data_IF_536535374728
#
_entry.id   IF_536535374728
#
_cell.length_a   1.000
_cell.length_b   1.000
_cell.length_c   1.000
_cell.angle_alpha   90.00
_cell.angle_beta   90.00
_cell.angle_gamma   90.00
#
_symmetry.space_group_name_H-M   'P 1'
#
loop_
_entity.id
_entity.type
_entity.pdbx_description
1 polymer ?
#
# COMPACT_ATOMS: atom_id res chain seq x y z
N UNK A 1 103.31 -1.20 -21.03
CA UNK A 1 102.68 -2.32 -21.23
C UNK A 1 102.26 -2.58 -19.62
N UNK A 2 100.70 -2.54 -19.76
CA UNK A 2 99.46 -2.72 -19.45
C UNK A 2 99.20 -1.79 -18.21
N UNK A 3 97.74 -1.18 -19.09
CA UNK A 3 96.61 -0.60 -18.57
C UNK A 3 96.28 -1.60 -17.44
N UNK A 4 95.65 -0.66 -16.26
CA UNK A 4 94.24 -0.92 -15.68
C UNK A 4 93.77 0.56 -14.95
N UNK A 5 92.98 0.96 -15.93
CA UNK A 5 91.86 1.82 -14.81
C UNK A 5 90.86 1.18 -14.87
N UNK A 6 90.44 1.64 -13.50
CA UNK A 6 88.97 1.06 -12.89
C UNK A 6 88.92 2.09 -12.18
N UNK A 7 87.47 2.49 -12.92
CA UNK A 7 86.51 3.01 -12.04
C UNK A 7 85.94 2.87 -10.52
N UNK A 8 85.74 3.57 -9.82
CA UNK A 8 85.55 3.54 -8.77
C UNK A 8 84.57 4.67 -8.43
N UNK A 9 83.35 5.53 -8.94
CA UNK A 9 82.42 6.18 -8.28
C UNK A 9 82.40 6.58 -7.14
N UNK A 10 82.81 8.00 -7.03
CA UNK A 10 82.27 9.40 -5.62
C UNK A 10 81.52 9.01 -4.72
N UNK A 11 81.45 8.48 -3.60
CA UNK A 11 80.94 8.60 -2.72
C UNK A 11 79.61 10.04 -2.38
N UNK A 12 78.58 9.83 -2.75
CA UNK A 12 77.82 10.81 -2.11
C UNK A 12 76.40 10.39 -1.85
N UNK A 13 76.13 9.54 -0.59
CA UNK A 13 75.45 9.29 0.55
C UNK A 13 75.10 10.26 1.06
N UNK A 14 74.37 11.78 0.67
CA UNK A 14 73.40 12.24 1.15
C UNK A 14 72.12 11.48 2.19
N UNK A 15 72.91 11.71 3.05
CA UNK A 15 72.16 11.15 5.25
C UNK A 15 70.76 11.85 4.83
N UNK A 16 69.70 11.22 3.86
CA UNK A 16 68.34 11.64 4.39
C UNK A 16 67.77 11.31 5.79
N UNK A 17 68.28 11.50 6.55
CA UNK A 17 67.69 11.71 8.13
C UNK A 17 66.47 12.74 8.22
N UNK A 18 65.63 11.77 7.43
CA UNK A 18 64.45 12.03 7.47
C UNK A 18 63.74 11.66 8.83
N UNK A 19 63.29 12.63 9.92
CA UNK A 19 62.41 11.87 11.19
C UNK A 19 61.88 10.93 11.20
N UNK A 20 62.22 9.87 11.23
CA UNK A 20 61.81 8.54 11.46
C UNK A 20 61.48 8.13 12.90
N UNK A 21 60.71 8.60 13.60
CA UNK A 21 60.02 8.48 15.01
C UNK A 21 59.04 7.54 14.50
N UNK A 22 59.29 6.48 14.36
CA UNK A 22 57.91 5.11 14.49
C UNK A 22 57.37 5.79 16.09
N UNK A 23 56.25 5.56 15.91
CA UNK A 23 55.18 5.91 17.08
C UNK A 23 55.57 4.43 17.77
N UNK A 24 55.76 4.53 19.28
CA UNK A 24 55.90 3.28 20.15
C UNK A 24 54.44 2.78 20.19
N UNK A 25 54.42 1.49 20.94
CA UNK A 25 53.55 0.86 21.26
C UNK A 25 52.33 1.30 22.44
N UNK A 26 52.61 2.19 23.36
CA UNK A 26 52.30 3.19 24.16
C UNK A 26 51.46 4.23 23.37
N UNK A 27 52.19 4.99 22.27
CA UNK A 27 51.51 6.21 21.89
C UNK A 27 50.33 5.72 20.68
N UNK A 28 50.51 4.41 20.45
CA UNK A 28 49.13 4.00 19.25
C UNK A 28 48.26 3.66 20.06
N UNK A 29 48.30 2.92 21.24
CA UNK A 29 46.97 3.01 22.13
C UNK A 29 46.23 4.35 22.87
N UNK A 30 47.16 5.21 22.99
CA UNK A 30 46.96 6.55 23.46
C UNK A 30 45.99 7.15 21.98
N UNK A 31 46.27 6.90 20.84
CA UNK A 31 45.79 7.66 19.83
C UNK A 31 44.44 6.83 20.10
N UNK A 32 44.68 5.57 19.88
CA UNK A 32 43.35 4.61 19.76
C UNK A 32 42.52 5.09 20.95
N UNK A 33 42.50 5.14 22.05
CA UNK A 33 41.90 5.60 23.26
C UNK A 33 40.93 7.03 22.55
N UNK A 34 42.09 8.39 22.26
CA UNK A 34 41.49 9.14 22.08
C UNK A 34 40.60 9.63 20.77
N UNK A 35 40.79 8.38 19.78
CA UNK A 35 39.77 8.38 18.43
C UNK A 35 38.66 7.80 18.98
N UNK A 36 38.69 6.67 20.16
CA UNK A 36 37.14 6.08 20.20
C UNK A 36 36.65 7.12 21.51
N UNK A 37 37.46 8.47 22.15
CA UNK A 37 36.66 9.27 22.73
C UNK A 37 35.84 10.16 21.76
N UNK A 38 36.77 10.71 20.92
CA UNK A 38 36.22 11.42 20.09
C UNK A 38 35.35 11.00 18.90
N UNK A 39 34.88 9.50 18.69
CA UNK A 39 33.74 9.33 17.78
C UNK A 39 32.50 8.97 19.24
N UNK A 40 32.78 8.71 20.52
CA UNK A 40 31.69 8.56 21.50
C UNK A 40 31.24 9.73 21.58
N UNK A 41 31.85 11.06 21.47
CA UNK A 41 32.00 12.74 21.38
C UNK A 41 30.40 13.15 20.72
N UNK A 42 31.35 12.55 19.49
CA UNK A 42 30.83 12.91 17.88
C UNK A 42 29.38 12.00 17.74
N UNK A 43 29.39 10.85 18.34
CA UNK A 43 28.15 10.36 18.33
C UNK A 43 27.13 10.79 19.43
N UNK A 44 27.54 11.60 20.48
CA UNK A 44 26.41 11.98 21.07
C UNK A 44 25.99 13.07 20.90
N UNK A 45 27.21 13.84 20.44
CA UNK A 45 26.48 15.58 19.54
C UNK A 45 25.24 14.97 18.31
N UNK A 46 25.58 14.28 17.79
CA UNK A 46 24.67 13.58 16.37
C UNK A 46 23.05 13.54 17.04
N UNK A 47 22.72 12.75 18.37
CA UNK A 47 22.24 12.16 19.05
C UNK A 47 21.24 13.22 19.36
N UNK A 48 22.32 14.44 20.23
CA UNK A 48 21.11 15.52 20.39
C UNK A 48 20.80 16.60 19.93
N UNK A 49 21.66 17.19 18.53
CA UNK A 49 21.38 17.31 17.33
C UNK A 49 20.36 16.38 16.77
N UNK A 50 19.60 15.59 16.56
CA UNK A 50 18.54 14.74 15.94
C UNK A 50 17.64 14.81 17.38
N UNK A 51 17.86 14.68 18.34
CA UNK A 51 16.73 15.11 19.06
C UNK A 51 16.02 16.08 19.41
N UNK A 52 16.80 17.46 18.95
CA UNK A 52 16.38 19.03 19.13
C UNK A 52 16.00 18.60 18.00
N UNK A 53 16.10 18.09 16.66
CA UNK A 53 15.66 18.39 15.38
C UNK A 53 13.75 17.83 15.43
N UNK A 54 14.07 16.73 16.18
CA UNK A 54 12.70 15.73 16.16
C UNK A 54 11.83 16.57 16.86
N UNK A 55 12.14 17.02 18.46
CA UNK A 55 11.37 17.99 19.01
C UNK A 55 10.69 19.02 18.70
N UNK A 56 11.80 20.18 17.81
CA UNK A 56 11.38 21.23 16.65
C UNK A 56 9.95 20.77 15.48
N UNK A 57 10.45 19.45 15.15
CA UNK A 57 9.49 18.74 14.21
C UNK A 57 7.75 19.15 14.95
N UNK A 58 8.30 18.14 15.76
CA UNK A 58 7.04 18.00 17.20
C UNK A 58 6.22 19.43 17.48
N UNK A 59 6.80 20.51 17.94
CA UNK A 59 6.22 21.33 18.08
C UNK A 59 5.89 22.37 16.50
N UNK A 60 6.52 22.23 15.52
CA UNK A 60 5.86 22.66 14.67
C UNK A 60 4.38 21.77 13.96
N UNK A 61 4.49 20.69 15.24
CA UNK A 61 2.64 20.44 14.35
C UNK A 61 1.89 21.16 15.07
N UNK A 62 0.73 21.24 14.34
CA UNK A 62 -0.40 21.82 14.84
C UNK A 62 -1.03 21.02 16.43
N UNK A 63 -1.53 21.99 17.31
CA UNK A 63 -2.05 21.00 18.32
C UNK A 63 -3.60 20.27 18.12
N UNK A 64 -4.22 20.43 17.14
CA UNK A 64 -4.97 19.86 16.48
C UNK A 64 -4.38 18.61 16.11
N UNK A 65 -3.13 18.30 15.37
CA UNK A 65 -2.72 16.59 15.09
C UNK A 65 -2.81 16.00 16.19
N UNK A 66 -2.24 16.78 17.43
CA UNK A 66 -1.68 16.04 18.81
C UNK A 66 -2.63 15.79 19.08
N UNK A 67 -3.58 16.71 19.04
CA UNK A 67 -5.22 16.21 19.84
C UNK A 67 -6.22 16.03 19.39
N UNK A 68 -6.69 15.65 18.40
CA UNK A 68 -7.38 15.61 16.98
C UNK A 68 -8.58 15.56 17.85
N UNK A 69 -10.14 16.77 17.45
CA UNK A 69 -10.87 16.41 17.90
C UNK A 69 -11.81 14.90 18.00
N UNK A 70 -12.35 14.77 18.94
CA UNK A 70 -13.26 13.43 18.81
C UNK A 70 -14.47 13.84 18.31
N UNK A 71 -15.21 12.83 17.52
CA UNK A 71 -16.36 12.71 17.19
C UNK A 71 -17.29 13.17 17.58
N UNK A 72 -17.93 14.17 17.30
CA UNK A 72 -18.77 15.07 18.01
C UNK A 72 -20.82 14.45 17.31
N UNK A 73 -21.56 15.17 17.87
CA UNK A 73 -22.83 14.50 17.59
C UNK A 73 -23.14 15.44 16.17
N UNK A 74 -22.14 15.64 15.40
CA UNK A 74 -22.08 16.05 14.11
C UNK A 74 -21.54 15.70 12.81
N UNK A 75 -20.49 15.34 13.36
CA UNK A 75 -19.52 14.28 12.32
C UNK A 75 -18.40 13.42 12.96
N UNK A 76 -17.93 12.99 12.27
CA UNK A 76 -16.10 12.30 12.40
C UNK A 76 -14.93 13.08 11.80
N UNK A 77 -13.84 13.23 12.51
CA UNK A 77 -12.91 13.75 12.04
C UNK A 77 -11.40 13.07 11.07
N UNK A 78 -10.94 13.19 10.21
CA UNK A 78 -10.58 12.20 9.96
C UNK A 78 -8.73 13.37 9.71
N UNK A 79 -8.10 12.93 10.63
CA UNK A 79 -6.78 13.51 10.40
C UNK A 79 -5.39 12.99 9.90
N UNK A 80 -4.69 13.76 9.26
CA UNK A 80 -3.51 13.61 8.49
C UNK A 80 -2.24 14.27 8.29
N UNK A 81 -0.84 14.35 8.30
CA UNK A 81 0.15 14.30 8.01
C UNK A 81 1.25 13.55 6.44
N UNK A 82 1.51 15.02 6.02
CA UNK A 82 2.66 14.38 4.64
C UNK A 82 3.69 15.38 4.55
N UNK A 83 4.45 14.43 4.32
CA UNK A 83 5.85 15.66 3.80
C UNK A 83 6.17 15.29 2.28
N UNK A 84 6.66 16.47 1.72
CA UNK A 84 7.28 16.11 0.59
C UNK A 84 8.24 17.08 0.23
N UNK A 85 9.34 17.01 -0.66
CA UNK A 85 9.94 18.39 -1.21
C UNK A 85 9.07 19.29 -2.21
N UNK A 86 8.12 19.06 -2.60
CA UNK A 86 6.96 19.76 -3.21
C UNK A 86 6.06 19.83 -2.63
N UNK A 87 5.31 21.29 -1.96
CA UNK A 87 4.38 21.62 -1.77
C UNK A 87 2.63 21.52 -2.05
N UNK A 88 2.55 21.38 -3.69
CA UNK A 88 1.47 20.84 -3.88
C UNK A 88 1.66 19.23 -3.53
N UNK A 89 2.32 18.55 -3.42
CA UNK A 89 2.29 17.45 -3.52
C UNK A 89 2.22 16.65 -2.03
N UNK A 90 2.63 17.50 -1.28
CA UNK A 90 2.82 17.18 0.53
C UNK A 90 1.22 17.41 1.10
N UNK A 91 0.58 18.39 0.08
CA UNK A 91 -0.45 18.98 0.90
C UNK A 91 -1.90 18.36 -0.35
N UNK A 92 -1.75 17.25 -1.26
CA UNK A 92 -2.00 16.25 -2.00
C UNK A 92 -2.28 14.51 -1.43
N UNK A 93 -0.70 14.52 -1.17
CA UNK A 93 -0.88 13.41 0.24
C UNK A 93 -1.96 13.40 1.40
N UNK A 94 -1.19 14.01 2.29
CA UNK A 94 -1.69 14.48 3.63
C UNK A 94 -3.79 14.72 3.34
N UNK A 95 -4.46 15.10 2.17
CA UNK A 95 -5.64 15.10 1.82
C UNK A 95 -6.14 13.76 1.50
N UNK A 96 -5.28 13.06 1.09
CA UNK A 96 -5.29 11.60 0.59
C UNK A 96 -5.73 10.64 1.78
N UNK A 97 -4.62 11.17 2.73
CA UNK A 97 -4.47 10.06 3.64
C UNK A 97 -6.00 10.51 4.68
N UNK A 98 -5.69 11.82 4.61
CA UNK A 98 -7.32 12.08 5.70
C UNK A 98 -8.37 11.23 5.06
N UNK A 99 -8.82 11.23 4.19
CA UNK A 99 -10.14 11.04 2.96
C UNK A 99 -9.58 9.56 3.40
N UNK A 100 -8.55 8.74 3.44
CA UNK A 100 -8.47 7.55 3.65
C UNK A 100 -8.97 7.35 5.28
N UNK A 101 -8.51 8.11 6.13
CA UNK A 101 -8.61 7.85 8.02
C UNK A 101 -10.15 8.20 7.70
N UNK A 102 -11.18 9.12 7.39
CA UNK A 102 -12.21 8.92 7.41
C UNK A 102 -13.14 7.96 6.38
N UNK A 103 -12.51 6.99 5.39
CA UNK A 103 -13.05 6.08 5.13
C UNK A 103 -12.70 4.47 6.07
N UNK A 104 -11.64 4.44 6.96
CA UNK A 104 -11.55 3.28 7.74
C UNK A 104 -12.47 3.44 8.43
N UNK A 105 -12.76 4.66 9.00
CA UNK A 105 -14.13 4.84 10.14
C UNK A 105 -15.32 3.97 9.83
N UNK A 106 -15.76 4.13 8.08
CA UNK A 106 -17.06 3.48 7.47
C UNK A 106 -16.99 2.09 7.55
N UNK A 107 -15.81 0.87 6.85
CA UNK A 107 -15.92 -0.06 6.63
C UNK A 107 -14.53 -0.83 7.58
N UNK A 108 -15.05 -0.81 8.61
CA UNK A 108 -13.74 -1.51 9.50
C UNK A 108 -14.32 -2.79 10.20
N UNK A 109 -14.27 -3.42 8.82
CA UNK A 109 -14.22 -5.12 9.28
C UNK A 109 -12.68 -5.45 9.49
N UNK A 110 -12.50 -5.58 10.77
CA UNK A 110 -11.08 -5.46 10.92
C UNK A 110 -10.75 -6.94 11.24
N UNK A 111 -10.56 -7.90 9.78
CA UNK A 111 -9.91 -9.13 9.86
C UNK A 111 -8.07 -9.73 9.83
N UNK A 112 -7.55 -8.70 11.49
CA UNK A 112 -6.19 -8.78 11.21
C UNK A 112 -5.64 -10.00 12.22
N UNK A 113 -4.62 -10.64 11.43
CA UNK A 113 -3.51 -11.70 11.66
C UNK A 113 -1.91 -10.88 11.84
N UNK A 114 -2.30 -10.44 13.07
CA UNK A 114 -0.47 -9.68 13.28
C UNK A 114 0.65 -10.75 13.48
N UNK A 115 1.92 -10.48 12.75
CA UNK A 115 2.58 -11.74 13.10
C UNK A 115 4.10 -10.74 13.52
N UNK A 116 4.25 -10.52 14.35
CA UNK A 116 5.45 -9.84 15.51
C UNK A 116 6.53 -10.84 15.20
N UNK A 117 7.70 -10.35 14.87
CA UNK A 117 8.71 -11.21 14.85
C UNK A 117 10.19 -9.96 15.50
N UNK A 118 10.68 -10.47 16.46
CA UNK A 118 11.60 -9.76 17.21
C UNK A 118 12.41 -10.65 17.34
N UNK A 119 13.50 -9.96 16.48
CA UNK A 119 14.95 -10.95 16.88
C UNK A 119 15.95 -10.15 17.54
N UNK A 120 16.09 -9.75 18.00
CA UNK A 120 17.13 -9.34 19.01
C UNK A 120 18.98 -10.00 19.32
N UNK A 121 19.44 -9.07 18.09
CA UNK A 121 20.73 -9.44 17.90
C UNK A 121 21.86 -9.46 19.21
N UNK A 122 22.93 -10.17 19.23
CA UNK A 122 23.79 -10.66 20.13
C UNK A 122 24.46 -9.07 20.53
N UNK A 123 24.29 -8.19 20.01
CA UNK A 123 25.18 -6.81 20.09
C UNK A 123 24.00 -5.40 20.45
N UNK A 124 22.36 -6.00 20.69
CA UNK A 124 21.38 -5.25 21.12
C UNK A 124 21.18 -4.10 19.98
N UNK A 125 21.47 -4.20 18.64
CA UNK A 125 20.97 -3.97 17.30
C UNK A 125 19.80 -4.77 17.53
N UNK A 126 18.50 -3.93 17.59
CA UNK A 126 16.78 -4.60 16.84
C UNK A 126 16.43 -4.32 16.04
N UNK A 127 17.01 -5.85 15.29
CA UNK A 127 16.57 -5.33 13.73
C UNK A 127 14.27 -5.69 13.63
N UNK A 128 14.00 -4.92 14.01
CA UNK A 128 12.17 -4.74 13.84
C UNK A 128 11.93 -4.97 12.56
N UNK A 129 11.31 -6.20 11.83
CA UNK A 129 10.93 -6.13 11.00
C UNK A 129 9.25 -6.48 10.99
N UNK A 130 8.56 -5.73 11.16
CA UNK A 130 6.66 -5.38 11.14
C UNK A 130 6.55 -5.58 10.30
N UNK A 131 5.99 -7.30 9.85
CA UNK A 131 5.50 -7.45 8.79
C UNK A 131 3.79 -7.59 8.44
N UNK A 132 3.22 -6.23 8.56
CA UNK A 132 2.10 -5.98 8.99
C UNK A 132 1.35 -5.95 7.90
N UNK A 133 0.46 -7.40 7.73
CA UNK A 133 -0.49 -7.93 6.80
C UNK A 133 -2.05 -7.47 7.35
N UNK A 134 -1.70 -6.41 6.99
CA UNK A 134 -3.20 -5.44 6.59
C UNK A 134 -3.85 -5.65 5.58
N UNK A 135 -4.50 -6.46 5.35
CA UNK A 135 -5.58 -7.04 4.32
C UNK A 135 -6.96 -5.88 5.16
N UNK A 136 -6.31 -4.21 4.71
CA UNK A 136 -7.84 -3.29 5.26
C UNK A 136 -8.09 -3.31 3.66
N UNK A 137 -9.23 -3.84 3.17
CA UNK A 137 -10.12 -4.17 2.48
C UNK A 137 -11.09 -2.81 2.30
N UNK A 138 -10.77 -1.56 2.26
CA UNK A 138 -11.51 -0.81 2.35
C UNK A 138 -11.94 -0.63 1.13
N UNK A 139 -13.86 -0.90 1.29
CA UNK A 139 -13.87 -1.06 0.02
C UNK A 139 -14.27 0.45 -1.12
N UNK A 140 -14.49 0.71 -2.08
CA UNK A 140 -14.13 1.40 -2.82
C UNK A 140 -15.71 2.49 -2.32
N UNK A 141 -15.49 3.58 -1.05
CA UNK A 141 -16.10 4.34 -0.44
C UNK A 141 -16.17 5.78 -0.95
N UNK A 142 -17.02 6.01 -1.84
CA UNK A 142 -17.09 7.53 -2.38
C UNK A 142 -17.51 8.22 -0.91
N UNK A 143 -16.32 8.87 -0.90
CA UNK A 143 -16.21 9.86 0.41
C UNK A 143 -16.43 11.24 -0.77
N UNK A 144 -17.36 11.42 -0.30
CA UNK A 144 -18.10 12.50 -0.68
C UNK A 144 -19.33 12.96 0.37
N UNK A 145 -18.67 14.53 0.32
CA UNK A 145 -19.49 15.45 1.42
C UNK A 145 -18.57 15.74 3.17
N UNK A 146 -17.46 15.66 2.58
CA UNK A 146 -16.67 15.94 3.82
C UNK A 146 -16.27 17.51 3.41
N UNK A 147 -15.66 17.99 4.39
CA UNK A 147 -15.32 19.32 4.38
C UNK A 147 -14.13 19.74 5.11
N UNK A 148 -13.55 20.52 4.53
CA UNK A 148 -11.55 21.36 4.84
C UNK A 148 -11.90 22.03 6.46
N UNK A 149 -12.13 21.30 7.28
CA UNK A 149 -11.38 21.70 8.35
C UNK A 149 -10.63 22.70 8.48
N UNK A 150 -9.52 22.15 8.78
CA UNK A 150 -8.21 22.91 8.64
C UNK A 150 -7.07 22.42 7.38
N UNK A 151 -6.20 23.24 6.92
CA UNK A 151 -4.75 22.86 6.23
C UNK A 151 -3.78 23.78 6.27
N UNK A 152 -2.95 23.37 7.09
CA UNK A 152 -1.43 23.89 7.38
C UNK A 152 -0.34 23.41 6.54
N UNK A 153 0.72 24.11 6.52
CA UNK A 153 1.81 23.52 5.88
C UNK A 153 2.69 24.38 6.16
N UNK A 154 4.11 23.83 6.88
CA UNK A 154 4.78 24.72 7.31
C UNK A 154 6.55 23.56 6.63
N UNK A 155 7.14 24.48 6.40
CA UNK A 155 8.65 24.04 6.16
C UNK A 155 9.85 23.64 7.74
N UNK A 156 10.00 22.45 7.27
CA UNK A 156 10.89 22.02 8.15
C UNK A 156 12.00 21.86 7.37
N UNK A 157 13.19 21.52 7.57
CA UNK A 157 14.73 21.20 7.16
C UNK A 157 14.57 21.41 5.16
N UNK A 158 14.27 22.27 4.85
CA UNK A 158 13.65 22.28 3.04
C UNK A 158 12.82 21.50 3.07
N UNK A 159 11.87 20.96 3.89
CA UNK A 159 10.68 19.65 3.24
C UNK A 159 9.53 20.53 3.20
N UNK A 160 8.19 20.25 2.46
CA UNK A 160 7.20 21.07 3.22
C UNK A 160 6.25 20.08 3.59
N UNK A 161 5.60 19.81 5.13
CA UNK A 161 4.97 19.29 6.12
C UNK A 161 3.15 19.93 5.96
N UNK A 162 2.45 18.83 5.53
CA UNK A 162 1.60 19.47 5.14
C UNK A 162 0.63 18.46 6.74
N UNK A 163 -0.27 19.22 6.91
CA UNK A 163 -1.61 18.86 7.67
C UNK A 163 -2.92 18.99 7.38
N UNK A 164 -3.92 18.20 7.34
CA UNK A 164 -4.99 18.10 7.09
C UNK A 164 -6.16 17.62 7.71
N UNK A 165 -6.83 18.35 7.93
CA UNK A 165 -7.95 17.53 9.29
C UNK A 165 -9.20 18.05 7.93
N UNK A 166 -10.09 16.87 8.06
CA UNK A 166 -11.30 16.79 7.54
C UNK A 166 -12.58 16.51 8.06
N UNK A 167 -13.59 17.07 8.11
CA UNK A 167 -15.05 16.46 8.99
C UNK A 167 -15.53 15.88 7.72
N UNK A 168 -16.78 15.24 8.20
CA UNK A 168 -17.44 14.11 7.81
C UNK A 168 -18.93 14.30 8.22
N UNK A 169 -20.03 15.47 8.24
CA UNK A 169 -21.23 15.33 8.55
C UNK A 169 -22.08 14.28 8.90
N UNK A 170 -22.71 13.68 9.55
CA UNK A 170 -23.59 12.42 9.91
C UNK A 170 -24.79 12.34 8.71
N UNK A 171 -25.33 13.90 8.57
CA UNK A 171 -26.66 13.36 7.50
C UNK A 171 -25.66 12.91 6.62
N UNK A 172 -24.41 13.24 5.80
CA UNK A 172 -24.27 12.95 4.60
C UNK A 172 -23.28 11.80 4.95
N UNK A 173 -22.89 11.26 6.05
CA UNK A 173 -22.91 9.99 6.58
C UNK A 173 -24.07 8.59 5.73
N UNK A 174 -25.55 9.49 6.60
CA UNK A 174 -26.72 8.86 6.66
C UNK A 174 -26.93 8.51 4.95
N UNK A 175 -26.90 9.60 4.19
CA UNK A 175 -27.21 9.93 2.89
C UNK A 175 -26.39 8.82 2.07
N UNK A 176 -24.88 8.88 2.36
CA UNK A 176 -24.03 7.43 1.59
C UNK A 176 -24.55 6.20 1.77
N UNK A 177 -24.93 5.83 3.01
CA UNK A 177 -25.61 4.54 3.70
C UNK A 177 -27.05 4.01 2.76
N UNK A 178 -28.09 5.35 2.88
CA UNK A 178 -29.06 4.66 1.83
C UNK A 178 -28.59 4.77 0.50
N UNK A 179 -27.95 5.66 0.00
CA UNK A 179 -27.67 5.18 -1.71
C UNK A 179 -26.57 3.90 -2.05
N UNK A 180 -25.91 3.44 -0.89
CA UNK A 180 -25.33 2.45 -0.94
C UNK A 180 -26.41 1.07 -0.79
N UNK A 181 -27.74 1.00 0.40
CA UNK A 181 -28.60 0.25 0.04
C UNK A 181 -29.41 0.51 -0.65
N UNK A 182 -29.73 1.33 -1.63
CA UNK A 182 -30.44 1.46 -3.25
C UNK A 182 -29.36 1.08 -3.88
N UNK A 183 -28.00 0.88 -4.09
CA UNK A 183 -27.27 0.54 -5.43
C UNK A 183 -27.20 -0.73 -4.88
N UNK A 184 -27.21 -1.59 -4.13
CA UNK A 184 -26.89 -3.30 -3.08
C UNK A 184 -28.44 -3.48 -3.84
N UNK A 185 -29.70 -3.04 -3.73
CA UNK A 185 -31.11 -3.03 -3.63
C UNK A 185 -31.48 -3.39 -5.06
N UNK A 186 -30.76 -1.99 -6.29
CA UNK A 186 -31.15 -2.22 -7.42
C UNK A 186 -30.21 -3.12 -8.27
N UNK A 187 -28.92 -3.67 -8.08
CA UNK A 187 -27.99 -4.70 -8.58
C UNK A 187 -28.77 -5.99 -7.88
N UNK A 188 -29.59 -6.10 -7.01
CA UNK A 188 -30.04 -7.63 -7.17
C UNK A 188 -31.83 -7.67 -7.45
N UNK A 189 -31.75 -6.66 -7.83
CA UNK A 189 -33.36 -6.07 -8.35
C UNK A 189 -33.12 -6.75 -10.03
N UNK A 190 -31.67 -5.88 -10.85
CA UNK A 190 -31.23 -6.61 -11.81
C UNK A 190 -31.07 -8.26 -12.21
N UNK A 191 -30.27 -8.62 -11.00
CA UNK A 191 -29.96 -9.97 -10.69
C UNK A 191 -31.41 -10.87 -11.02
N UNK A 192 -32.23 -10.37 -10.44
CA UNK A 192 -33.32 -10.71 -10.53
C UNK A 192 -34.36 -11.06 -11.84
N UNK A 193 -34.24 -9.32 -12.71
CA UNK A 193 -34.53 -9.90 -14.01
C UNK A 193 -33.92 -10.06 -15.08
N UNK A 194 -32.90 -10.36 -14.63
CA UNK A 194 -31.43 -11.57 -15.52
C UNK A 194 -31.70 -12.88 -15.26
N UNK A 195 -32.19 -13.02 -13.66
CA UNK A 195 -32.66 -14.93 -13.99
C UNK A 195 -34.24 -14.78 -14.66
N UNK A 196 -34.71 -14.02 -13.99
CA UNK A 196 -36.25 -14.07 -14.99
C UNK A 196 -36.23 -13.93 -16.86
N UNK A 197 -35.27 -13.59 -17.30
CA UNK A 197 -35.04 -13.63 -18.53
C UNK A 197 -34.56 -14.95 -19.37
N UNK A 198 -33.51 -14.96 -18.23
CA UNK A 198 -32.63 -16.20 -18.27
C UNK A 198 -34.21 -17.72 -18.33
N UNK A 199 -34.78 -17.77 -17.69
CA UNK A 199 -36.35 -18.89 -17.45
C UNK A 199 -36.95 -18.82 -18.04
N UNK A 200 -37.18 -17.42 -19.11
CA UNK A 200 -38.66 -17.17 -20.21
C UNK A 200 -38.28 -17.27 -21.11
N UNK A 201 -36.50 -17.47 -21.65
CA UNK A 201 -35.62 -18.03 -22.91
C UNK A 201 -35.97 -19.92 -22.77
N UNK A 202 -35.45 -20.52 -21.79
CA UNK A 202 -35.54 -21.45 -21.26
C UNK A 202 -36.66 -22.04 -21.85
N UNK A 203 -38.10 -21.58 -21.10
CA UNK A 203 -39.32 -22.12 -21.77
C UNK A 203 -39.47 -22.20 -22.93
N UNK A 204 -39.17 -20.79 -23.94
CA UNK A 204 -39.33 -20.86 -25.04
C UNK A 204 -38.96 -21.69 -25.85
N UNK A 205 -37.27 -22.36 -25.63
CA UNK A 205 -36.97 -23.52 -26.27
C UNK A 205 -37.39 -24.43 -25.91
N UNK A 206 -37.76 -24.33 -24.80
CA UNK A 206 -38.43 -26.28 -24.49
C UNK A 206 -40.01 -25.78 -25.13
N UNK A 207 -40.80 -25.10 -25.40
CA UNK A 207 -41.29 -24.99 -26.23
C UNK A 207 -41.42 -25.29 -27.81
N UNK A 208 -40.55 -24.68 -28.27
CA UNK A 208 -39.87 -25.13 -29.64
C UNK A 208 -39.32 -26.15 -30.09
N UNK A 209 -38.92 -27.15 -28.87
CA UNK A 209 -37.87 -28.22 -28.87
C UNK A 209 -39.55 -29.26 -28.92
N UNK A 210 -40.28 -29.05 -28.20
CA UNK A 210 -41.75 -29.74 -28.10
C UNK A 210 -42.22 -29.94 -29.11
N UNK A 211 -42.90 -28.41 -29.72
CA UNK A 211 -43.20 -28.32 -31.17
C UNK A 211 -42.58 -28.94 -32.46
N UNK A 212 -41.30 -28.42 -32.02
CA UNK A 212 -40.38 -29.54 -33.38
C UNK A 212 -40.34 -30.91 -33.40
N UNK A 213 -40.45 -31.59 -32.11
CA UNK A 213 -40.85 -33.16 -31.67
C UNK A 213 -42.41 -33.22 -32.26
N UNK A 214 -43.03 -33.10 -32.21
CA UNK A 214 -44.29 -33.05 -32.37
C UNK A 214 -44.49 -33.13 -33.33
N UNK A 215 -43.95 -31.93 -34.86
CA UNK A 215 -44.29 -31.97 -35.79
C UNK A 215 -43.21 -33.29 -36.35
N UNK A 216 -42.08 -33.63 -36.41
CA UNK A 216 -41.46 -34.53 -36.47
C UNK A 216 -42.07 -36.32 -36.04
N UNK A 217 -42.54 -36.27 -35.53
CA UNK A 217 -43.53 -37.46 -34.70
C UNK A 217 -44.85 -37.27 -35.97
N UNK A 218 -45.35 -36.45 -36.28
CA UNK A 218 -46.56 -36.20 -37.25
C UNK A 218 -45.89 -36.97 -38.85
N UNK A 219 -44.49 -36.33 -38.83
CA UNK A 219 -43.95 -36.82 -40.61
C UNK A 219 -43.21 -38.69 -40.10
N UNK A 220 -43.07 -38.94 -39.12
CA UNK A 220 -43.00 -40.31 -39.01
C UNK A 220 -43.57 -41.14 -39.16
N UNK A 221 -44.76 -40.41 -38.20
CA UNK A 221 -46.51 -41.22 -38.59
C UNK A 221 -46.92 -41.97 -39.76
N UNK A 222 -47.00 -40.85 -40.97
CA UNK A 222 -47.35 -40.78 -42.37
C UNK A 222 -46.24 -41.85 -42.93
N UNK A 223 -44.86 -42.20 -42.41
CA UNK A 223 -44.06 -42.85 -42.97
C UNK A 223 -44.24 -44.04 -43.10
N UNK A 224 -44.99 -44.72 -42.47
CA UNK A 224 -45.51 -46.34 -41.73
C UNK A 224 -47.78 -46.72 -41.82
N UNK A 225 -47.09 -46.96 -43.06
CA UNK A 225 -48.38 -47.64 -43.71
C UNK A 225 -48.07 -48.12 -45.48
N UNK A 226 -48.20 -48.72 -45.64
CA UNK A 226 -48.37 -50.47 -45.96
C UNK A 226 -47.73 -51.22 -47.09
N UNK A 227 -46.92 -52.55 -46.23
CA UNK A 227 -46.92 -53.85 -48.01
C UNK A 227 -47.98 -54.44 -48.07
N UNK A 228 -48.16 -54.04 -49.42
CA UNK A 228 -49.61 -54.75 -50.12
C UNK A 228 -49.31 -56.12 -49.86
N UNK A 229 -50.87 -56.62 -49.37
CA UNK A 229 -51.16 -57.88 -49.20
C UNK A 229 -52.71 -58.49 -50.10
N UNK A 230 -52.22 -58.50 -51.30
CA UNK A 230 -52.99 -58.68 -52.75
C UNK A 230 -52.75 -59.98 -52.92
N UNK A 231 -52.93 -61.00 -52.30
CA UNK A 231 -54.13 -61.96 -53.34
C UNK A 231 -53.54 -62.46 -54.44
N UNK A 232 -53.28 -63.79 -54.74
CA UNK A 232 -53.51 -64.68 -55.58
C UNK A 232 -54.67 -65.49 -55.18
N UNK A 233 -55.84 -65.18 -56.00
CA UNK A 233 -57.26 -66.79 -56.02
C UNK A 233 -57.26 -66.63 -57.33
N UNK A 234 -56.79 -68.27 -57.51
CA UNK A 234 -57.27 -68.80 -59.24
C UNK A 234 -58.85 -69.29 -59.20
N UNK A 235 -59.05 -69.00 -60.79
CA UNK A 235 -60.36 -69.59 -61.44
C UNK A 235 -60.65 -68.53 -62.59
N UNK A 236 -60.04 -69.28 -63.53
CA UNK A 236 -60.79 -70.48 -65.07
C UNK A 236 -59.42 -70.70 -65.78
#
# INVERSE_FOLDING_TARGET
MHYKVLAIVGVGFALLSGCSSTPTAEDLVKQQADLEMLRAELAEERRELEQERLEQELEQAPDWMLDPPKADATGFYGVAMSTSSQYGMALRKAKVFAEFELAKQYEQELSGSERMFVQEGVHGDVHEQTTVLIDKLVADVSVVGYDVVSQEVRVVDGAYHAFVMLKLPYDEFNQVLKQRKSAAHDTTIKAAFDDLQIRLEQKRQREAERVAVAEGTLVEAEGQSMPDSDLAIATQ
#
